data_IF_722186528363
#
_entry.id   IF_722186528363
#
_cell.length_a   1.000
_cell.length_b   1.000
_cell.length_c   1.000
_cell.angle_alpha   90.00
_cell.angle_beta   90.00
_cell.angle_gamma   90.00
#
_symmetry.space_group_name_H-M   'P 1'
#
loop_
_entity.id
_entity.type
_entity.pdbx_description
1 polymer ?
#
# COMPACT_ATOMS: atom_id res chain seq x y z
N UNK A 1 -27.04 22.94 69.88
CA UNK A 1 -25.91 23.47 69.90
C UNK A 1 -25.12 24.70 70.29
N UNK A 2 -24.50 25.09 70.62
CA UNK A 2 -24.34 26.22 71.66
C UNK A 2 -23.78 27.21 70.31
N UNK A 3 -24.30 28.57 70.21
CA UNK A 3 -24.56 29.66 69.08
C UNK A 3 -22.77 30.09 69.68
N UNK A 4 -21.66 29.68 68.40
CA UNK A 4 -20.83 30.38 68.36
C UNK A 4 -20.59 31.98 67.85
N UNK A 5 -20.39 33.04 69.38
CA UNK A 5 -20.80 33.59 69.52
C UNK A 5 -19.75 34.67 69.07
N UNK A 6 -19.61 35.11 68.03
CA UNK A 6 -18.10 35.53 67.58
C UNK A 6 -18.05 37.03 68.03
N UNK A 7 -17.22 37.94 68.58
CA UNK A 7 -17.28 38.83 69.25
C UNK A 7 -15.96 39.06 68.77
N UNK A 8 -15.96 40.65 68.27
CA UNK A 8 -14.74 41.36 67.30
C UNK A 8 -14.49 42.34 68.49
N UNK A 9 -13.20 42.47 68.93
CA UNK A 9 -12.24 43.26 69.61
C UNK A 9 -12.08 44.29 69.07
N UNK A 10 -12.18 45.28 68.89
CA UNK A 10 -12.14 46.76 67.72
C UNK A 10 -10.48 47.02 68.03
N UNK A 11 -9.87 46.66 69.33
CA UNK A 11 -8.31 47.19 69.63
C UNK A 11 -6.82 47.05 68.30
N UNK A 12 -7.37 45.87 67.86
CA UNK A 12 -6.42 45.48 66.23
C UNK A 12 -6.93 45.31 64.95
N UNK A 13 -8.24 45.29 65.24
CA UNK A 13 -9.06 45.02 63.88
C UNK A 13 -10.24 46.13 63.63
N UNK A 14 -10.54 46.24 62.72
CA UNK A 14 -11.66 47.73 62.00
C UNK A 14 -12.82 46.51 61.32
N UNK A 15 -14.18 47.19 61.33
CA UNK A 15 -14.65 46.45 60.60
C UNK A 15 -14.80 45.83 59.10
N UNK A 16 -13.98 47.02 58.43
CA UNK A 16 -13.52 46.42 57.41
C UNK A 16 -12.80 45.08 57.09
N UNK A 17 -12.03 45.18 57.72
CA UNK A 17 -11.25 43.70 58.09
C UNK A 17 -11.89 42.53 58.10
N UNK A 18 -12.84 42.55 59.27
CA UNK A 18 -14.08 41.34 59.06
C UNK A 18 -14.85 41.27 58.47
N UNK A 19 -15.38 41.96 57.35
CA UNK A 19 -15.91 42.13 55.97
C UNK A 19 -15.01 41.39 55.19
N UNK A 20 -13.76 42.38 55.14
CA UNK A 20 -12.78 41.04 54.18
C UNK A 20 -12.01 39.95 54.22
N UNK A 21 -12.77 39.28 55.67
CA UNK A 21 -12.40 37.72 56.37
C UNK A 21 -13.38 37.21 55.50
N UNK A 22 -14.51 37.58 55.73
CA UNK A 22 -16.00 36.67 55.93
C UNK A 22 -16.04 37.09 54.35
N UNK A 23 -15.74 37.68 53.31
CA UNK A 23 -16.04 37.81 52.06
C UNK A 23 -14.72 36.78 50.74
N UNK A 24 -13.52 36.72 51.70
CA UNK A 24 -12.18 35.87 51.46
C UNK A 24 -12.62 34.41 51.62
N UNK A 25 -13.39 33.94 52.67
CA UNK A 25 -13.87 33.23 53.54
C UNK A 25 -14.72 32.37 52.46
N UNK A 26 -15.56 33.11 52.05
CA UNK A 26 -16.92 32.91 50.61
C UNK A 26 -16.34 32.74 49.47
N UNK A 27 -15.47 33.21 49.34
CA UNK A 27 -14.99 33.02 47.55
C UNK A 27 -14.31 32.33 47.38
N UNK A 28 -13.09 31.65 48.71
CA UNK A 28 -11.81 30.76 48.21
C UNK A 28 -12.56 29.35 47.84
N UNK A 29 -13.79 28.88 48.74
CA UNK A 29 -14.41 27.94 48.04
C UNK A 29 -14.58 27.83 46.39
N UNK A 30 -15.47 28.71 46.19
CA UNK A 30 -15.80 29.06 44.44
C UNK A 30 -14.49 28.44 43.75
N UNK A 31 -13.35 29.32 44.06
CA UNK A 31 -12.42 29.11 42.92
C UNK A 31 -11.69 27.93 43.10
N UNK A 32 -11.96 27.05 44.46
CA UNK A 32 -11.57 25.83 44.68
C UNK A 32 -11.81 24.67 43.68
N UNK A 33 -13.61 25.01 43.69
CA UNK A 33 -14.23 24.04 42.36
C UNK A 33 -13.83 24.45 41.31
N UNK A 34 -13.55 25.40 40.75
CA UNK A 34 -13.02 25.82 39.46
C UNK A 34 -12.03 25.45 39.39
N UNK A 35 -10.81 25.13 40.47
CA UNK A 35 -10.15 24.42 39.91
C UNK A 35 -10.09 23.02 39.61
N UNK A 36 -10.72 22.35 40.70
CA UNK A 36 -10.91 21.03 40.78
C UNK A 36 -11.81 20.71 39.54
N UNK A 37 -12.72 21.53 38.82
CA UNK A 37 -13.24 21.05 37.20
C UNK A 37 -12.24 20.51 36.14
N UNK A 38 -10.99 21.79 36.28
CA UNK A 38 -10.05 21.58 35.45
C UNK A 38 -9.05 20.65 35.61
N UNK A 39 -9.07 19.69 36.68
CA UNK A 39 -7.95 18.33 36.64
C UNK A 39 -8.76 17.33 35.87
N UNK A 40 -10.02 17.07 35.83
CA UNK A 40 -10.19 15.86 34.63
C UNK A 40 -9.26 16.25 33.17
N UNK A 41 -10.11 17.64 32.44
CA UNK A 41 -9.60 18.28 32.02
C UNK A 41 -7.98 18.01 31.46
N UNK A 42 -7.19 18.31 32.25
CA UNK A 42 -6.14 18.32 32.51
C UNK A 42 -5.14 16.41 32.27
N UNK A 43 -6.09 15.73 33.31
CA UNK A 43 -5.84 14.63 33.41
C UNK A 43 -5.72 13.83 31.73
N UNK A 44 -6.83 13.88 31.11
CA UNK A 44 -7.58 13.55 30.03
C UNK A 44 -6.54 13.96 28.69
N UNK A 45 -5.95 15.55 28.90
CA UNK A 45 -5.28 16.04 28.20
C UNK A 45 -3.89 15.34 28.16
N UNK A 46 -2.97 14.72 28.98
CA UNK A 46 -2.34 14.42 29.88
C UNK A 46 -2.32 12.64 29.05
N UNK A 47 -3.49 12.02 29.25
CA UNK A 47 -3.45 10.91 28.63
C UNK A 47 -3.60 11.09 27.27
N UNK A 48 -4.31 11.71 26.23
CA UNK A 48 -3.76 12.13 24.80
C UNK A 48 -2.34 12.62 24.24
N UNK A 49 -1.50 13.28 25.30
CA UNK A 49 -0.82 13.53 25.08
C UNK A 49 0.44 12.80 25.35
N UNK A 50 0.70 11.86 26.16
CA UNK A 50 1.39 10.96 26.02
C UNK A 50 1.39 9.08 24.79
N UNK A 51 -0.08 9.02 24.78
CA UNK A 51 -0.46 8.68 23.26
C UNK A 51 0.63 8.98 21.80
N UNK A 52 0.54 10.21 22.12
CA UNK A 52 0.99 11.18 21.15
C UNK A 52 3.05 10.75 20.90
N UNK A 53 3.72 10.98 22.08
CA UNK A 53 4.70 10.75 22.48
C UNK A 53 5.26 9.62 21.84
N UNK A 54 4.20 8.60 22.65
CA UNK A 54 4.76 7.37 22.40
C UNK A 54 4.68 7.00 20.76
N UNK A 55 3.67 7.74 19.81
CA UNK A 55 4.30 7.33 18.87
C UNK A 55 5.22 8.17 17.70
N UNK A 56 5.62 9.24 18.43
CA UNK A 56 6.91 10.10 17.95
C UNK A 56 7.79 9.33 18.41
N UNK A 57 8.08 8.79 19.51
CA UNK A 57 9.34 8.45 20.06
C UNK A 57 9.05 7.00 19.55
N UNK A 58 8.49 6.13 18.74
CA UNK A 58 8.81 5.18 18.36
C UNK A 58 9.27 4.87 17.40
N UNK A 59 10.30 4.25 17.59
CA UNK A 59 11.51 4.46 16.22
C UNK A 59 10.89 2.99 15.33
N UNK A 60 10.85 3.04 14.50
CA UNK A 60 10.21 1.83 13.15
C UNK A 60 11.80 1.07 13.39
N UNK A 61 11.70 -0.27 13.06
CA UNK A 61 12.84 -1.01 12.95
C UNK A 61 13.15 -1.02 11.96
N UNK A 62 12.38 -0.41 10.93
CA UNK A 62 13.40 0.06 9.38
C UNK A 62 13.68 1.41 9.34
N UNK A 63 14.52 1.45 10.66
CA UNK A 63 15.09 2.93 10.74
C UNK A 63 15.58 3.76 9.91
N UNK A 64 16.31 3.32 8.85
CA UNK A 64 17.27 3.89 7.66
C UNK A 64 16.45 4.58 6.54
N UNK A 65 15.41 5.13 6.80
CA UNK A 65 14.79 6.19 5.94
C UNK A 65 15.48 6.91 5.23
N UNK A 66 16.26 7.67 5.67
CA UNK A 66 16.85 8.87 5.25
C UNK A 66 18.65 8.25 4.58
N UNK A 67 18.26 7.56 3.83
CA UNK A 67 19.94 7.49 2.59
C UNK A 67 20.77 6.89 3.42
N UNK A 68 20.94 6.08 4.91
CA UNK A 68 22.17 5.71 5.49
C UNK A 68 22.15 3.90 4.75
N UNK A 69 23.13 3.41 4.41
CA UNK A 69 23.04 2.26 3.91
C UNK A 69 23.93 2.34 2.84
N UNK A 70 24.04 1.17 1.97
CA UNK A 70 24.40 1.04 0.51
C UNK A 70 23.92 1.14 -0.29
N UNK A 71 23.76 2.51 -1.46
CA UNK A 71 23.27 2.53 -2.59
C UNK A 71 24.40 1.45 -3.57
N UNK A 72 22.93 0.88 -4.38
CA UNK A 72 24.01 -0.05 -5.18
C UNK A 72 24.10 0.98 -6.47
N UNK A 73 25.35 0.63 -6.84
CA UNK A 73 26.55 0.98 -7.69
C UNK A 73 25.71 1.28 -8.96
N UNK A 74 25.27 -0.20 -9.30
CA UNK A 74 24.39 -0.69 -10.31
C UNK A 74 23.36 -1.76 -10.30
N UNK A 75 22.35 -1.44 -10.95
CA UNK A 75 21.41 -2.56 -10.89
C UNK A 75 21.13 -3.12 -11.59
N UNK A 76 21.65 -4.70 -11.93
CA UNK A 76 21.14 -5.62 -13.43
C UNK A 76 19.77 -5.42 -13.55
N UNK A 77 19.13 -5.92 -12.36
CA UNK A 77 17.69 -6.20 -12.51
C UNK A 77 17.62 -8.15 -11.73
N UNK A 78 18.68 -8.51 -11.47
CA UNK A 78 18.51 -9.41 -10.53
C UNK A 78 18.19 -10.49 -9.38
N UNK A 79 17.50 -11.12 -9.30
CA UNK A 79 16.47 -11.51 -8.20
C UNK A 79 16.92 -12.70 -7.49
N UNK A 80 17.35 -12.90 -6.51
CA UNK A 80 17.44 -14.31 -6.07
C UNK A 80 17.27 -14.30 -4.39
N UNK A 81 16.33 -15.63 -4.30
CA UNK A 81 15.99 -15.89 -3.01
C UNK A 81 16.46 -16.85 -2.58
N UNK A 82 17.29 -17.08 -1.01
CA UNK A 82 17.95 -18.23 -0.71
C UNK A 82 16.99 -18.42 0.81
N UNK A 83 16.30 -19.60 0.93
CA UNK A 83 16.37 -19.88 2.28
C UNK A 83 15.32 -19.39 2.88
N UNK A 84 14.09 -18.63 1.91
CA UNK A 84 13.00 -17.43 2.11
C UNK A 84 12.14 -17.90 3.19
N UNK A 85 11.84 -17.59 4.54
CA UNK A 85 10.93 -18.28 5.45
C UNK A 85 10.19 -17.08 5.64
N UNK A 86 8.72 -17.07 5.87
CA UNK A 86 8.10 -15.50 6.06
C UNK A 86 6.74 -16.19 6.97
N UNK A 87 6.43 -15.15 8.26
CA UNK A 87 5.36 -15.16 8.75
C UNK A 87 4.55 -14.07 9.12
N UNK A 88 3.28 -13.82 9.40
CA UNK A 88 2.93 -12.42 9.03
C UNK A 88 2.96 -12.21 11.08
N UNK A 89 3.53 -11.04 11.54
CA UNK A 89 3.55 -10.78 12.85
C UNK A 89 1.88 -10.74 13.59
N UNK A 90 1.48 -10.69 12.85
CA UNK A 90 -0.18 -10.52 13.58
C UNK A 90 -0.64 -12.25 13.43
N UNK A 91 -0.25 -12.72 12.96
CA UNK A 91 -0.14 -14.37 12.59
C UNK A 91 0.43 -15.58 13.16
N UNK A 92 1.10 -15.32 14.44
CA UNK A 92 1.82 -15.82 14.65
C UNK A 92 2.45 -17.67 14.20
N UNK A 93 0.90 -18.02 14.37
CA UNK A 93 1.08 -19.83 14.39
C UNK A 93 0.89 -20.36 13.00
N UNK A 94 0.76 -18.92 12.13
CA UNK A 94 0.60 -19.78 10.42
C UNK A 94 2.31 -19.46 9.65
N UNK A 95 2.48 -20.17 9.28
CA UNK A 95 3.75 -19.84 8.38
C UNK A 95 3.29 -20.20 6.86
N UNK A 96 3.99 -18.92 6.33
CA UNK A 96 3.44 -18.95 4.46
C UNK A 96 4.07 -19.05 3.90
N UNK A 97 5.29 -18.98 4.04
CA UNK A 97 6.68 -19.41 3.41
C UNK A 97 7.50 -20.80 3.75
N UNK A 98 7.88 -21.90 3.50
CA UNK A 98 9.06 -22.33 4.10
C UNK A 98 9.80 -22.96 2.78
N UNK A 99 11.24 -22.30 3.55
CA UNK A 99 12.66 -22.69 1.96
C UNK A 99 12.24 -22.16 0.87
N UNK A 100 12.07 -21.03 0.66
CA UNK A 100 12.00 -20.28 -0.56
C UNK A 100 12.95 -20.05 -0.89
N UNK A 101 13.55 -20.79 -2.44
CA UNK A 101 14.80 -20.34 -3.07
C UNK A 101 14.86 -20.63 -4.53
N UNK A 102 14.68 -19.31 -5.09
CA UNK A 102 14.19 -18.95 -6.32
C UNK A 102 15.35 -17.71 -6.88
N UNK A 103 15.51 -17.76 -8.13
CA UNK A 103 16.27 -17.18 -9.16
C UNK A 103 15.71 -16.45 -10.24
N UNK A 104 15.73 -15.45 -10.51
CA UNK A 104 14.91 -14.49 -11.59
C UNK A 104 16.15 -13.57 -11.81
N UNK A 105 16.33 -13.55 -13.61
CA UNK A 105 17.13 -13.41 -14.45
C UNK A 105 17.32 -11.70 -14.99
N UNK A 106 17.80 -11.16 -14.85
CA UNK A 106 17.46 -9.49 -15.57
C UNK A 106 16.62 -9.85 -16.82
N UNK A 107 15.77 -8.92 -16.78
CA UNK A 107 14.64 -9.02 -18.23
C UNK A 107 13.68 -10.10 -18.08
N UNK A 108 13.99 -11.11 -17.36
CA UNK A 108 13.10 -12.36 -17.20
C UNK A 108 11.45 -11.64 -16.52
N UNK A 109 10.33 -12.43 -17.69
CA UNK A 109 9.04 -12.20 -16.57
C UNK A 109 8.91 -13.29 -16.16
N UNK A 110 8.73 -13.34 -14.87
CA UNK A 110 8.77 -15.01 -13.81
C UNK A 110 6.94 -14.65 -13.47
N UNK A 111 6.43 -15.56 -13.32
CA UNK A 111 4.80 -15.79 -12.98
C UNK A 111 4.49 -16.70 -11.48
N UNK A 112 4.15 -16.06 -10.61
CA UNK A 112 3.89 -16.64 -9.72
C UNK A 112 2.04 -17.06 -9.66
N UNK A 113 1.78 -18.65 -9.03
CA UNK A 113 0.62 -19.11 -8.68
C UNK A 113 0.46 -19.88 -8.10
N UNK A 114 -0.32 -19.38 -6.79
CA UNK A 114 -0.78 -19.95 -5.33
C UNK A 114 -1.48 -18.72 -4.25
N UNK A 115 -1.83 -19.24 -3.24
CA UNK A 115 -2.40 -18.05 -2.45
C UNK A 115 -1.73 -17.18 -2.16
N UNK A 116 -1.97 -15.52 -2.18
CA UNK A 116 -0.65 -14.97 -1.98
C UNK A 116 -0.34 -14.84 -0.64
N UNK A 117 0.71 -14.40 -0.55
CA UNK A 117 1.75 -13.99 0.37
C UNK A 117 3.48 -14.12 0.29
N UNK A 118 3.91 -13.35 0.08
CA UNK A 118 5.26 -12.90 -0.09
C UNK A 118 6.34 -12.35 0.81
N UNK A 119 7.60 -13.07 1.02
CA UNK A 119 8.45 -12.44 2.29
C UNK A 119 9.52 -12.14 1.72
N UNK A 120 10.70 -12.26 3.06
CA UNK A 120 11.83 -11.22 3.22
C UNK A 120 13.45 -12.22 3.08
N UNK A 121 13.80 -11.71 2.00
CA UNK A 121 15.69 -12.52 1.89
C UNK A 121 16.80 -11.61 2.08
N UNK A 122 17.19 -11.51 2.30
CA UNK A 122 18.96 -10.68 2.87
C UNK A 122 18.41 -9.80 3.95
N UNK A 123 19.21 -9.63 5.26
CA UNK A 123 18.94 -7.90 5.96
C UNK A 123 18.89 -6.56 5.14
N UNK A 124 17.93 -6.52 5.14
CA UNK A 124 17.15 -5.37 4.51
C UNK A 124 17.40 -4.10 5.28
N UNK A 125 18.08 -4.37 6.76
CA UNK A 125 17.93 -3.31 7.61
C UNK A 125 19.46 -2.62 7.78
N UNK A 126 20.40 -2.84 5.96
CA UNK A 126 21.43 -2.51 5.93
C UNK A 126 21.42 -1.60 4.65
N UNK A 127 20.47 -1.42 3.61
CA UNK A 127 20.44 -1.39 2.62
C UNK A 127 19.48 0.27 2.55
N UNK A 128 20.59 1.04 2.14
CA UNK A 128 19.39 2.25 1.71
C UNK A 128 18.00 1.88 0.85
N UNK A 129 16.87 1.96 1.63
CA UNK A 129 15.67 1.38 1.33
C UNK A 129 15.12 2.59 -0.17
N UNK A 130 15.27 3.93 0.27
CA UNK A 130 14.72 4.72 -0.49
C UNK A 130 15.82 4.40 -2.51
N UNK A 131 16.91 4.58 -2.26
CA UNK A 131 17.64 4.17 -3.37
C UNK A 131 16.98 2.64 -3.96
N UNK A 132 16.53 1.87 -3.24
CA UNK A 132 16.37 0.42 -3.76
C UNK A 132 14.93 0.48 -3.95
N UNK A 133 14.24 1.14 -3.31
CA UNK A 133 12.56 1.41 -3.65
C UNK A 133 12.57 2.39 -5.16
N UNK A 134 13.28 3.32 -5.83
CA UNK A 134 13.43 3.45 -6.89
C UNK A 134 13.78 2.43 -8.38
N UNK A 135 14.18 1.53 -7.68
CA UNK A 135 14.82 0.71 -8.84
C UNK A 135 12.74 -0.56 -9.34
N UNK A 136 12.38 -0.10 -7.98
CA UNK A 136 11.03 -1.78 -8.55
C UNK A 136 9.65 -0.04 -8.72
N UNK A 137 9.18 -1.14 -9.71
CA UNK A 137 7.68 -0.24 -10.11
C UNK A 137 6.75 -1.43 -9.58
N UNK A 138 5.62 -0.91 -8.46
CA UNK A 138 4.72 -1.68 -8.78
C UNK A 138 3.11 -1.16 -8.94
N UNK A 139 2.61 -2.07 -9.19
CA UNK A 139 0.68 -1.93 -10.14
C UNK A 139 0.42 -2.92 -9.11
N UNK A 140 -1.20 -2.48 -8.24
CA UNK A 140 -1.41 -2.99 -7.42
C UNK A 140 -2.42 -3.88 -8.21
N UNK A 141 -3.52 -4.64 -7.63
CA UNK A 141 -5.00 -4.93 -7.44
C UNK A 141 -5.47 -4.01 -7.93
N UNK A 142 -5.92 -3.34 -6.73
CA UNK A 142 -6.93 -2.69 -6.66
C UNK A 142 -5.97 -0.78 -7.13
N UNK A 143 -6.70 -0.04 -7.93
CA UNK A 143 -5.59 1.30 -8.15
C UNK A 143 -5.94 1.90 -7.40
N UNK A 144 -5.33 2.51 -7.01
CA UNK A 144 -5.14 3.86 -5.59
C UNK A 144 -4.66 5.32 -6.31
N UNK A 145 -5.30 6.06 -6.43
CA UNK A 145 -5.15 7.64 -6.80
C UNK A 145 -5.78 8.52 -6.24
N UNK A 146 -4.61 9.27 -5.69
CA UNK A 146 -4.97 10.63 -4.46
C UNK A 146 -5.55 11.64 -5.40
N UNK A 147 -6.43 12.24 -4.75
CA UNK A 147 -6.76 13.73 -4.52
C UNK A 147 -6.96 15.02 -5.53
N UNK A 148 -5.62 14.63 -6.42
CA UNK A 148 -5.30 15.91 -7.14
C UNK A 148 -5.08 15.29 -8.40
N UNK A 149 -4.69 16.42 -9.67
CA UNK A 149 -4.60 15.87 -11.29
C UNK A 149 -4.25 14.41 -11.80
N UNK A 150 -4.64 14.04 -13.17
CA UNK A 150 -3.96 13.06 -13.76
C UNK A 150 -2.35 13.20 -13.60
N UNK A 151 -2.16 14.23 -14.26
CA UNK A 151 -0.43 14.46 -14.26
C UNK A 151 0.11 14.55 -12.62
N UNK A 152 -0.36 14.78 -11.86
CA UNK A 152 0.47 14.70 -10.91
C UNK A 152 0.52 13.09 -9.89
N UNK A 153 -0.58 12.41 -10.50
CA UNK A 153 -0.64 11.27 -9.87
C UNK A 153 0.34 10.66 -10.74
N UNK A 154 0.27 10.70 -11.65
CA UNK A 154 1.11 9.99 -12.59
C UNK A 154 2.91 10.47 -12.17
N UNK A 155 3.46 11.82 -11.72
CA UNK A 155 4.64 12.24 -11.41
C UNK A 155 5.24 12.08 -10.45
N UNK A 156 3.99 11.29 -9.87
CA UNK A 156 4.31 10.78 -8.33
C UNK A 156 5.30 9.37 -8.74
N UNK A 157 5.62 8.50 -9.66
CA UNK A 157 6.86 7.74 -10.07
C UNK A 157 8.07 7.91 -9.62
N UNK A 158 7.86 9.44 -10.36
CA UNK A 158 9.19 10.36 -10.93
C UNK A 158 8.84 11.74 -10.51
N UNK A 159 9.12 12.33 -9.23
CA UNK A 159 9.10 13.98 -8.76
C UNK A 159 9.67 14.81 -9.79
N UNK A 160 10.49 14.40 -10.56
CA UNK A 160 11.21 15.75 -11.29
C UNK A 160 10.91 15.59 -12.81
N UNK A 161 9.94 14.46 -13.09
CA UNK A 161 9.86 13.82 -14.62
C UNK A 161 8.98 15.46 -15.65
N UNK A 162 9.21 15.27 -16.76
CA UNK A 162 9.05 17.03 -17.05
C UNK A 162 7.48 15.73 -18.05
N UNK A 163 7.13 16.92 -17.86
CA UNK A 163 5.56 17.16 -18.50
C UNK A 163 5.63 16.05 -20.01
N UNK A 164 6.35 16.26 -20.58
CA UNK A 164 6.80 15.49 -21.81
C UNK A 164 6.99 13.49 -21.28
N UNK A 165 7.60 13.57 -20.79
CA UNK A 165 7.86 12.06 -20.31
C UNK A 165 6.49 11.66 -19.47
N UNK A 166 5.51 12.50 -18.65
CA UNK A 166 4.31 12.14 -18.41
C UNK A 166 3.81 11.80 -19.14
N UNK A 167 3.36 12.65 -20.62
CA UNK A 167 2.73 12.51 -21.55
C UNK A 167 3.18 11.46 -22.67
N UNK A 168 4.29 10.58 -22.63
CA UNK A 168 4.67 9.45 -22.98
C UNK A 168 4.28 8.33 -22.26
N UNK A 169 4.44 7.94 -20.78
CA UNK A 169 4.30 7.41 -20.19
C UNK A 169 2.33 6.92 -20.13
N UNK A 170 1.69 7.98 -19.85
CA UNK A 170 0.63 7.87 -20.25
C UNK A 170 0.19 7.61 -22.20
N UNK A 171 0.64 7.38 -23.01
CA UNK A 171 0.88 6.86 -23.92
C UNK A 171 0.78 5.40 -24.11
N UNK A 172 2.14 5.06 -23.48
CA UNK A 172 2.31 3.60 -23.49
C UNK A 172 1.44 2.79 -22.79
N UNK A 173 1.09 3.38 -21.30
CA UNK A 173 -0.13 2.46 -20.45
C UNK A 173 -1.90 3.08 -21.95
N UNK A 174 -1.47 3.72 -22.59
CA UNK A 174 -2.90 3.74 -23.12
C UNK A 174 -3.95 4.54 -22.54
N UNK A 175 -3.30 5.18 -21.84
CA UNK A 175 -4.35 6.38 -20.88
C UNK A 175 -4.53 7.65 -21.76
N UNK A 176 -3.57 8.30 -22.70
CA UNK A 176 -3.79 9.22 -23.60
C UNK A 176 -5.05 9.76 -24.18
N UNK A 177 -5.45 8.66 -24.95
CA UNK A 177 -6.45 9.06 -25.63
C UNK A 177 -7.81 9.48 -24.33
N UNK A 178 -8.22 8.96 -23.24
CA UNK A 178 -8.98 8.59 -22.28
C UNK A 178 -8.79 10.48 -21.74
N UNK A 179 -7.53 10.27 -21.33
CA UNK A 179 -7.18 11.65 -20.24
C UNK A 179 -7.76 12.88 -21.41
N UNK A 180 -7.24 12.81 -22.60
CA UNK A 180 -7.52 13.94 -23.66
C UNK A 180 -9.00 14.48 -23.65
N UNK A 181 -10.15 13.76 -23.43
CA UNK A 181 -11.63 13.44 -23.68
C UNK A 181 -12.01 14.02 -22.00
N UNK A 182 -11.37 14.31 -20.58
CA UNK A 182 -11.64 14.37 -19.20
C UNK A 182 -11.89 15.98 -19.88
N UNK A 183 -12.69 16.53 -18.75
CA UNK A 183 -12.75 17.88 -18.88
C UNK A 183 -11.26 18.74 -17.67
N UNK A 184 -10.32 19.62 -18.72
CA UNK A 184 -9.23 19.90 -18.07
C UNK A 184 -8.24 18.81 -18.74
N UNK A 185 -8.06 18.05 -19.73
CA UNK A 185 -6.99 16.78 -19.67
C UNK A 185 -6.73 16.42 -18.79
N UNK A 186 -4.84 16.55 -18.88
CA UNK A 186 -4.09 16.27 -17.63
C UNK A 186 -4.19 16.96 -16.48
N UNK A 187 -4.27 17.73 -16.40
CA UNK A 187 -5.16 18.54 -15.25
C UNK A 187 -6.87 18.24 -14.25
N UNK A 188 -7.03 17.74 -15.14
CA UNK A 188 -8.31 17.17 -14.81
C UNK A 188 -8.07 15.80 -13.15
N UNK A 189 -8.42 16.79 -12.40
CA UNK A 189 -8.59 15.76 -10.84
C UNK A 189 -9.12 14.81 -11.25
N UNK A 190 -8.42 13.62 -10.47
CA UNK A 190 -8.83 12.31 -10.34
C UNK A 190 -9.75 12.17 -9.24
N UNK A 191 -10.75 11.87 -9.82
CA UNK A 191 -12.23 11.60 -8.52
C UNK A 191 -12.77 10.35 -9.28
N UNK A 192 -13.75 10.34 -8.13
CA UNK A 192 -14.70 8.97 -8.11
C UNK A 192 -15.37 8.41 -9.86
N UNK A 193 -15.00 9.56 -10.50
CA UNK A 193 -16.11 9.48 -11.97
C UNK A 193 -14.82 7.98 -12.95
N UNK A 194 -13.78 8.20 -12.56
CA UNK A 194 -12.86 7.39 -13.46
C UNK A 194 -13.56 5.63 -13.34
N UNK A 195 -13.56 5.00 -14.31
CA UNK A 195 -13.92 3.51 -14.29
C UNK A 195 -12.25 3.08 -13.47
N UNK A 196 -12.65 1.61 -13.02
CA UNK A 196 -11.48 1.05 -12.46
C UNK A 196 -10.35 0.39 -13.65
N UNK A 197 -10.56 0.60 -14.93
CA UNK A 197 -9.81 0.10 -15.91
C UNK A 197 -8.97 1.13 -16.44
N UNK A 198 -9.85 2.86 -16.22
CA UNK A 198 -8.94 4.25 -16.01
C UNK A 198 -8.23 3.87 -15.29
N UNK A 199 -8.24 4.02 -14.07
CA UNK A 199 -7.41 3.80 -13.05
C UNK A 199 -6.24 3.11 -12.78
N UNK A 200 -6.44 1.97 -13.10
CA UNK A 200 -5.55 0.80 -13.61
C UNK A 200 -4.48 1.58 -14.35
N UNK A 201 -4.57 2.31 -15.42
CA UNK A 201 -4.05 2.65 -16.54
C UNK A 201 -2.95 4.18 -16.29
N UNK A 202 -3.61 4.70 -15.26
CA UNK A 202 -3.04 6.16 -14.75
C UNK A 202 -1.93 4.89 -13.62
N UNK A 203 -1.70 4.38 -12.95
CA UNK A 203 -1.32 3.58 -12.05
C UNK A 203 -0.13 2.76 -12.69
N UNK A 204 -0.34 2.27 -14.14
CA UNK A 204 0.70 1.63 -15.13
C UNK A 204 1.42 3.07 -15.42
N UNK A 205 0.90 4.35 -15.85
CA UNK A 205 1.67 4.88 -16.25
C UNK A 205 2.55 5.64 -14.68
N UNK A 206 2.20 5.74 -13.95
CA UNK A 206 2.92 6.34 -12.69
C UNK A 206 4.10 5.24 -12.63
N UNK A 207 3.71 3.48 -12.79
CA UNK A 207 4.83 2.95 -12.87
C UNK A 207 6.13 3.22 -14.28
N UNK A 208 5.61 3.08 -15.00
CA UNK A 208 6.18 3.23 -16.13
C UNK A 208 7.40 4.98 -15.83
N UNK A 209 6.57 6.14 -15.45
CA UNK A 209 7.08 6.96 -15.92
C UNK A 209 8.81 7.19 -14.42
N UNK A 210 8.20 6.11 -13.36
CA UNK A 210 9.95 5.91 -12.57
C UNK A 210 11.10 5.01 -13.30
N UNK A 211 10.33 4.51 -14.63
CA UNK A 211 11.73 3.96 -14.87
C UNK A 211 12.47 2.81 -14.27
N UNK A 212 11.25 1.70 -13.61
CA UNK A 212 12.00 0.50 -12.76
C UNK A 212 13.03 -0.67 -13.20
N UNK A 213 14.00 -1.05 -12.80
CA UNK A 213 14.43 -1.83 -13.30
C UNK A 213 13.47 -3.42 -13.04
N UNK A 214 12.74 -3.11 -11.86
CA UNK A 214 12.03 -4.60 -11.69
C UNK A 214 10.21 -4.23 -11.61
N UNK A 215 9.41 -4.77 -12.12
CA UNK A 215 8.26 -4.63 -12.17
C UNK A 215 7.78 -5.48 -11.11
N UNK A 216 6.62 -4.90 -10.50
CA UNK A 216 5.72 -5.78 -9.37
C UNK A 216 4.41 -6.21 -10.12
N UNK A 217 3.64 -6.68 -10.60
CA UNK A 217 2.33 -6.53 -11.21
C UNK A 217 1.65 -7.62 -10.04
N UNK A 218 0.62 -7.18 -9.29
CA UNK A 218 0.00 -7.50 -8.26
C UNK A 218 -2.04 -7.76 -8.94
N UNK A 219 -1.83 -8.56 -9.37
CA UNK A 219 -3.46 -8.91 -9.72
C UNK A 219 -3.93 -8.17 -10.78
N UNK A 220 -3.24 -7.25 -11.57
CA UNK A 220 -3.55 -6.01 -11.68
C UNK A 220 -4.57 -5.92 -13.27
N UNK A 221 -5.15 -6.98 -13.44
CA UNK A 221 -6.80 -7.28 -14.28
C UNK A 221 -7.73 -7.96 -13.94
N UNK A 222 -7.34 -7.84 -12.39
CA UNK A 222 -8.33 -8.17 -11.92
C UNK A 222 -9.97 -7.25 -11.74
N UNK A 223 -11.04 -7.92 -11.67
CA UNK A 223 -12.19 -6.93 -11.62
C UNK A 223 -12.74 -5.60 -12.99
N UNK A 224 -11.87 -6.18 -14.02
CA UNK A 224 -12.20 -5.48 -15.26
C UNK A 224 -13.01 -5.90 -16.01
N UNK A 225 -14.15 -5.31 -17.23
CA UNK A 225 -14.77 -5.70 -18.09
C UNK A 225 -13.69 -5.92 -19.34
N UNK A 226 -14.49 -7.02 -20.32
CA UNK A 226 -13.28 -7.21 -20.61
C UNK A 226 -12.82 -6.31 -22.25
N UNK A 227 -13.48 -5.39 -22.22
CA UNK A 227 -12.71 -4.23 -23.66
C UNK A 227 -11.25 -3.23 -22.27
N UNK A 228 -11.46 -3.41 -20.85
CA UNK A 228 -10.88 -1.82 -20.38
C UNK A 228 -10.07 -3.34 -20.28
N UNK A 229 -9.84 -4.65 -19.64
CA UNK A 229 -9.01 -5.56 -19.40
C UNK A 229 -7.67 -5.65 -20.67
N UNK A 230 -8.51 -5.89 -21.94
CA UNK A 230 -7.71 -5.91 -23.27
C UNK A 230 -7.09 -4.63 -23.41
N UNK A 231 -7.47 -3.77 -22.85
CA UNK A 231 -6.44 -2.08 -22.72
C UNK A 231 -5.19 -1.98 -21.66
N UNK A 232 -5.53 -2.86 -20.38
CA UNK A 232 -4.71 -2.85 -19.50
C UNK A 232 -3.38 -3.97 -19.87
N UNK A 233 -3.97 -4.94 -19.91
CA UNK A 233 -3.27 -6.14 -20.49
C UNK A 233 -1.87 -5.60 -21.55
N UNK A 234 -2.50 -4.93 -22.89
CA UNK A 234 -1.44 -4.26 -23.80
C UNK A 234 -0.77 -3.31 -23.26
N UNK A 235 -1.20 -2.28 -21.99
CA UNK A 235 -0.37 -1.50 -21.63
C UNK A 235 0.28 -2.22 -20.20
N UNK A 236 0.23 -3.58 -19.43
CA UNK A 236 1.31 -4.27 -18.95
C UNK A 236 2.16 -4.51 -19.89
N UNK A 237 1.85 -5.58 -20.92
CA UNK A 237 2.76 -5.32 -21.94
C UNK A 237 3.97 -4.82 -22.50
N UNK A 238 3.75 -3.52 -22.68
CA UNK A 238 4.05 -2.81 -23.14
C UNK A 238 5.36 -2.52 -21.84
N UNK A 239 4.81 -2.18 -20.73
CA UNK A 239 5.55 -1.68 -19.04
C UNK A 239 6.28 -3.02 -18.97
N UNK A 240 6.49 -4.42 -19.46
CA UNK A 240 7.11 -5.34 -18.90
C UNK A 240 8.64 -5.47 -19.86
N UNK A 241 8.19 -4.91 -20.98
CA UNK A 241 9.64 -4.98 -22.11
C UNK A 241 10.55 -4.58 -21.89
N UNK A 242 12.13 -5.33 -21.71
CA UNK A 242 12.90 -4.55 -21.00
C UNK A 242 13.64 -4.66 -19.53
N UNK A 243 12.25 -5.42 -18.68
CA UNK A 243 12.07 -4.90 -17.40
C UNK A 243 12.15 -6.62 -16.30
N UNK A 244 12.91 -6.66 -15.29
CA UNK A 244 12.55 -7.79 -14.90
C UNK A 244 11.03 -7.82 -14.08
N UNK A 245 10.14 -8.55 -14.78
CA UNK A 245 9.17 -8.45 -14.31
C UNK A 245 8.54 -9.72 -13.03
N UNK A 246 8.02 -9.40 -12.09
CA UNK A 246 7.21 -10.69 -11.11
C UNK A 246 6.08 -9.87 -11.02
N UNK A 247 5.24 -11.06 -11.88
CA UNK A 247 3.77 -11.31 -11.53
C UNK A 247 2.99 -11.98 -11.02
N UNK A 248 2.24 -11.73 -10.10
CA UNK A 248 1.21 -12.62 -9.15
C UNK A 248 0.01 -12.20 -10.06
N UNK A 249 -0.66 -13.69 -10.76
CA UNK A 249 -1.76 -13.93 -11.25
C UNK A 249 -2.50 -14.98 -10.89
N UNK A 250 -4.04 -14.42 -11.20
CA UNK A 250 -4.91 -15.60 -11.11
C UNK A 250 -5.58 -15.70 -12.54
N UNK A 251 -5.39 -14.98 -13.26
CA UNK A 251 -5.88 -15.62 -14.49
C UNK A 251 -4.70 -16.69 -15.44
N UNK A 252 -5.02 -17.03 -16.18
CA UNK A 252 -4.48 -17.89 -17.01
C UNK A 252 -3.80 -16.83 -18.29
N UNK A 253 -4.63 -15.76 -18.94
CA UNK A 253 -3.96 -15.41 -19.83
C UNK A 253 -2.99 -14.13 -19.37
N UNK A 254 -2.69 -14.05 -18.39
CA UNK A 254 -1.52 -13.20 -18.11
C UNK A 254 -0.40 -13.89 -17.68
N UNK A 255 -0.71 -15.32 -17.47
CA UNK A 255 0.26 -16.44 -16.90
C UNK A 255 0.88 -16.89 -18.18
N UNK A 256 0.13 -17.33 -19.12
CA UNK A 256 0.87 -18.18 -20.14
C UNK A 256 1.84 -17.54 -20.71
N UNK A 257 2.16 -16.18 -20.65
CA UNK A 257 3.13 -15.57 -21.69
C UNK A 257 4.40 -15.12 -20.69
N UNK A 258 4.24 -16.04 -19.33
CA UNK A 258 5.56 -15.83 -19.00
C UNK A 258 6.75 -16.41 -18.64
N UNK A 259 8.02 -16.33 -19.29
CA UNK A 259 9.08 -16.89 -19.52
C UNK A 259 9.32 -18.30 -18.62
N UNK A 260 8.90 -17.65 -16.90
CA UNK A 260 8.73 -18.72 -16.33
C UNK A 260 7.50 -18.79 -15.37
N UNK A 261 6.90 -20.17 -15.11
CA UNK A 261 5.77 -20.01 -13.85
C UNK A 261 6.25 -20.82 -13.10
N UNK A 262 6.09 -20.16 -11.82
CA UNK A 262 6.28 -20.70 -10.20
C UNK A 262 5.10 -20.95 -9.53
N UNK A 263 4.96 -22.07 -9.22
CA UNK A 263 4.02 -22.74 -8.76
C UNK A 263 4.18 -23.07 -6.69
N UNK A 264 2.52 -22.42 -6.69
CA UNK A 264 3.05 -22.62 -4.86
C UNK A 264 2.28 -23.29 -4.25
N UNK A 265 2.59 -24.35 -3.17
CA UNK A 265 1.35 -25.61 -2.35
C UNK A 265 1.71 -25.27 -1.32
N UNK A 266 1.08 -24.69 0.01
CA UNK A 266 1.35 -24.51 1.06
C UNK A 266 3.13 -24.28 1.75
N UNK A 267 3.12 -22.88 1.15
CA UNK A 267 4.29 -22.17 1.12
C UNK A 267 5.19 -22.68 0.50
N UNK A 268 5.25 -23.58 0.17
CA UNK A 268 6.45 -24.20 -1.25
C UNK A 268 6.48 -24.27 -2.62
N UNK A 269 7.72 -24.16 -3.31
CA UNK A 269 7.44 -24.28 -4.75
C UNK A 269 7.07 -25.87 -5.10
N UNK A 270 6.04 -25.79 -5.85
CA UNK A 270 6.25 -27.58 -5.81
C UNK A 270 5.84 -27.53 -7.70
N UNK A 271 6.11 -26.42 -8.38
CA UNK A 271 6.42 -26.48 -9.82
C UNK A 271 7.11 -25.66 -10.47
N UNK A 272 8.65 -25.61 -11.26
CA UNK A 272 8.77 -24.86 -12.11
C UNK A 272 8.82 -24.91 -13.46
N UNK A 273 8.49 -24.29 -14.53
CA UNK A 273 9.08 -24.64 -15.93
C UNK A 273 8.61 -23.37 -16.44
N UNK A 274 8.38 -23.23 -18.07
CA UNK A 274 7.61 -22.94 -19.27
C UNK A 274 6.07 -22.94 -19.13
N UNK A 275 5.41 -22.32 -19.33
CA UNK A 275 3.65 -22.75 -19.89
C UNK A 275 3.60 -24.08 -20.33
N UNK A 276 3.93 -24.36 -21.48
CA UNK A 276 4.39 -25.99 -22.15
C UNK A 276 4.98 -27.03 -21.28
N UNK A 277 6.14 -26.61 -20.83
CA UNK A 277 6.64 -27.55 -20.06
C UNK A 277 5.82 -28.33 -18.86
N UNK A 278 5.37 -27.51 -18.58
CA UNK A 278 4.43 -27.55 -17.16
C UNK A 278 2.88 -28.19 -17.56
N UNK A 279 2.38 -27.95 -18.94
CA UNK A 279 1.01 -28.30 -19.30
C UNK A 279 1.40 -29.75 -19.50
N UNK A 280 2.73 -30.15 -20.13
CA UNK A 280 3.02 -31.69 -20.75
C UNK A 280 3.62 -32.40 -19.27
N UNK A 281 3.37 -31.86 -18.02
CA UNK A 281 4.12 -32.83 -16.47
C UNK A 281 2.76 -33.30 -16.54
N UNK A 282 1.38 -32.37 -16.61
CA UNK A 282 0.14 -32.66 -16.11
C UNK A 282 -0.11 -33.18 -14.64
N UNK A 283 0.28 -32.23 -13.85
CA UNK A 283 0.74 -32.05 -12.80
C UNK A 283 -0.21 -31.05 -12.06
N UNK A 284 0.07 -30.59 -11.03
CA UNK A 284 -0.63 -29.14 -10.54
C UNK A 284 -0.89 -28.27 -11.24
N UNK A 285 -0.24 -27.52 -11.94
CA UNK A 285 -0.67 -26.72 -12.62
C UNK A 285 -1.68 -27.24 -13.80
N UNK A 286 -1.46 -27.58 -14.24
CA UNK A 286 -2.09 -28.37 -15.87
C UNK A 286 -3.80 -28.81 -14.88
N UNK A 287 -3.70 -29.15 -13.53
CA UNK A 287 -5.14 -29.13 -13.31
C UNK A 287 -5.49 -27.46 -12.96
N UNK A 288 -5.18 -26.69 -12.53
CA UNK A 288 -5.49 -25.59 -12.67
C UNK A 288 -5.81 -24.35 -13.60
N UNK A 289 -5.17 -25.17 -14.52
CA UNK A 289 -5.41 -24.65 -15.99
C UNK A 289 -7.01 -25.20 -16.75
N UNK A 290 -7.34 -26.71 -16.31
CA UNK A 290 -8.40 -26.85 -16.49
C UNK A 290 -9.48 -26.59 -15.93
N UNK A 291 -9.33 -26.25 -14.51
CA UNK A 291 -9.99 -25.87 -13.44
C UNK A 291 -11.16 -24.31 -14.05
N UNK A 292 -9.60 -23.50 -14.37
CA UNK A 292 -10.35 -22.37 -14.79
C UNK A 292 -10.93 -22.10 -16.44
N UNK A 293 -10.50 -23.37 -16.79
CA UNK A 293 -11.24 -23.31 -18.23
C UNK A 293 -12.83 -23.85 -18.99
N UNK A 294 -12.79 -24.76 -17.89
CA UNK A 294 -14.01 -25.24 -16.88
C UNK A 294 -14.78 -24.29 -16.41
N UNK A 295 -14.81 -23.61 -15.55
CA UNK A 295 -15.30 -22.38 -15.29
C UNK A 295 -15.71 -21.08 -16.16
N UNK A 296 -15.21 -21.18 -17.57
CA UNK A 296 -15.13 -19.66 -18.61
C UNK A 296 -16.07 -20.62 -19.24
N UNK A 297 -16.17 -21.83 -19.61
CA UNK A 297 -17.41 -22.51 -20.36
C UNK A 297 -18.85 -22.57 -19.48
N UNK A 298 -19.22 -22.35 -18.30
CA UNK A 298 -20.13 -22.37 -17.67
C UNK A 298 -20.71 -21.10 -17.41
N UNK A 299 -19.65 -19.87 -17.45
CA UNK A 299 -20.49 -18.56 -17.46
C UNK A 299 -20.81 -18.13 -19.14
N UNK A 300 -20.28 -18.36 -19.81
CA UNK A 300 -20.64 -18.65 -20.95
C UNK A 300 -21.73 -18.92 -21.06
N UNK A 301 -22.31 -20.72 -21.16
CA UNK A 301 -23.65 -21.11 -20.96
C UNK A 301 -25.00 -20.24 -20.31
N UNK A 302 -24.42 -20.27 -18.87
CA UNK A 302 -25.23 -19.14 -18.36
C UNK A 302 -25.44 -17.67 -18.74
N UNK A 303 -24.65 -17.03 -19.61
CA UNK A 303 -24.93 -15.69 -19.93
C UNK A 303 -25.99 -15.73 -21.36
N UNK A 304 -25.86 -16.63 -22.13
CA UNK A 304 -26.47 -17.37 -22.97
C UNK A 304 -28.01 -17.64 -22.37
N UNK A 305 -28.48 -18.46 -21.29
CA UNK A 305 -29.58 -18.92 -20.95
C UNK A 305 -30.26 -17.41 -20.33
N UNK A 306 -29.84 -16.58 -20.16
CA UNK A 306 -30.38 -15.39 -19.21
C UNK A 306 -30.46 -14.26 -20.34
N UNK A 307 -29.84 -14.73 -21.60
CA UNK A 307 -30.27 -13.44 -22.80
C UNK A 307 -31.65 -14.10 -23.95
N UNK A 308 -32.36 -15.04 -23.40
CA UNK A 308 -33.58 -15.80 -24.36
C UNK A 308 -34.74 -15.71 -23.31
#
# INVERSE_FOLDING_TARGET
>A
MPFLNLRIDCTHYTAGHVVAIVLACWSIPIYLVMIISYIQDYASGNMSFNVLLELIEEQSVMSKWHGEGDSPVSFDGNLEFRNVHFRYPSRKEKQILEDLNLRVESGQSVAFVGHSGCGNGNDVRTLNIEAYRKQFGIVQQEPVLFDMSVEENIRLGKLDATDDEVVQAATLANAHDFIMQLKDNYKAVCNDKLSGGQKQRICIARAIVSNPKILLLDEATSSLDNISEKLVQNALNKAQKGRTTLLIAHRLSTIRNADKIVVFDKGKIVESGSHDELIEKRSFYYNLVQLQSDNALDVEQTNLQNST
#
